data_IF_633587739541
#
_entry.id   IF_633587739541
#
_cell.length_a   1.000
_cell.length_b   1.000
_cell.length_c   1.000
_cell.angle_alpha   90.00
_cell.angle_beta   90.00
_cell.angle_gamma   90.00
#
_symmetry.space_group_name_H-M   'P 1'
#
loop_
_entity.id
_entity.type
_entity.pdbx_description
1 polymer ?
#
# COMPACT_ATOMS: atom_id res chain seq x y z
N UNK A 1 11.19 7.95 -27.03
CA UNK A 1 10.32 8.75 -26.26
C UNK A 1 10.59 9.56 -25.84
N UNK A 2 10.34 10.85 -26.18
CA UNK A 2 10.82 12.05 -25.42
C UNK A 2 9.77 12.31 -24.30
N UNK A 3 10.54 12.54 -22.87
CA UNK A 3 10.12 12.40 -21.49
C UNK A 3 9.76 13.62 -21.30
N UNK A 4 8.23 13.95 -21.54
CA UNK A 4 7.91 15.78 -21.95
C UNK A 4 7.86 15.89 -20.34
N UNK A 5 7.95 14.93 -19.08
CA UNK A 5 7.79 15.37 -17.75
C UNK A 5 8.69 14.91 -17.08
N UNK A 6 9.40 15.65 -16.23
CA UNK A 6 10.42 14.77 -14.96
C UNK A 6 10.12 13.82 -14.36
N UNK A 7 8.83 13.16 -14.65
CA UNK A 7 8.35 11.81 -14.54
C UNK A 7 9.18 10.82 -14.81
N UNK A 8 10.19 10.07 -14.38
CA UNK A 8 10.93 8.39 -14.48
C UNK A 8 9.60 7.59 -14.63
N UNK A 9 9.67 6.65 -15.45
CA UNK A 9 8.53 5.74 -15.49
C UNK A 9 8.39 4.79 -14.89
N UNK A 10 9.66 4.24 -14.19
CA UNK A 10 9.80 3.79 -12.52
C UNK A 10 9.07 4.14 -11.89
N UNK A 11 9.33 5.50 -10.95
CA UNK A 11 8.68 6.22 -10.34
C UNK A 11 7.39 6.17 -10.48
N UNK A 12 6.18 6.29 -11.79
CA UNK A 12 5.17 6.29 -11.54
C UNK A 12 4.86 4.59 -11.50
N UNK A 13 5.47 3.56 -11.70
CA UNK A 13 5.49 2.27 -11.79
C UNK A 13 5.09 1.94 -10.14
N UNK A 14 6.56 2.20 -9.49
CA UNK A 14 6.17 1.83 -8.19
C UNK A 14 5.23 2.75 -7.05
N UNK A 15 4.69 4.07 -7.71
CA UNK A 15 3.53 4.54 -7.12
C UNK A 15 2.22 3.22 -7.20
N UNK A 16 2.10 3.31 -8.68
CA UNK A 16 0.69 2.17 -8.72
C UNK A 16 1.30 1.24 -8.24
N UNK A 17 2.48 0.01 -7.92
CA UNK A 17 2.85 -0.91 -7.20
C UNK A 17 2.05 -0.61 -5.69
N UNK A 18 2.59 0.53 -5.03
CA UNK A 18 2.14 0.54 -3.84
C UNK A 18 0.90 0.56 -3.78
N UNK A 19 0.00 1.75 -4.79
CA UNK A 19 -1.60 1.56 -4.26
C UNK A 19 -2.47 0.21 -5.01
N UNK A 20 -1.58 -0.91 -5.51
CA UNK A 20 -1.92 -1.98 -5.54
C UNK A 20 -2.01 -3.26 -4.58
N UNK A 21 -0.56 -3.03 -4.04
CA UNK A 21 -0.26 -3.38 -2.38
C UNK A 21 -1.40 -3.21 -1.92
N UNK A 22 -1.57 -2.36 -1.25
CA UNK A 22 -2.99 -1.63 -0.28
C UNK A 22 -4.46 -1.96 -1.22
N UNK A 23 -4.52 -2.00 -1.93
CA UNK A 23 -6.03 -2.48 -2.21
C UNK A 23 -5.78 -4.27 -2.49
N UNK A 24 -5.11 -4.77 -2.12
CA UNK A 24 -4.74 -6.50 -2.45
C UNK A 24 -4.61 -6.64 -1.08
N UNK A 25 -4.19 -5.85 0.28
CA UNK A 25 -4.13 -5.69 1.58
C UNK A 25 -5.49 -5.66 2.14
N UNK A 26 -6.00 -4.51 1.70
CA UNK A 26 -7.60 -4.24 2.08
C UNK A 26 -8.11 -5.38 1.78
N UNK A 27 -8.02 -6.04 0.64
CA UNK A 27 -9.22 -6.76 0.69
C UNK A 27 -8.93 -8.17 1.07
N UNK A 28 -7.60 -8.71 1.52
CA UNK A 28 -7.49 -9.77 2.65
C UNK A 28 -7.94 -9.71 3.85
N UNK A 29 -7.83 -8.30 4.32
CA UNK A 29 -8.34 -7.68 5.74
C UNK A 29 -10.30 -8.20 5.55
N UNK A 30 -11.00 -7.55 4.33
CA UNK A 30 -12.02 -7.82 4.09
C UNK A 30 -12.86 -9.36 4.39
N UNK A 31 -11.95 -10.05 3.42
CA UNK A 31 -12.05 -11.20 3.32
C UNK A 31 -12.01 -12.20 4.65
N UNK A 32 -10.61 -11.72 5.52
CA UNK A 32 -10.72 -12.56 6.58
C UNK A 32 -11.64 -12.32 7.57
N UNK A 33 -12.17 -10.88 7.79
CA UNK A 33 -13.57 -10.37 8.42
C UNK A 33 -14.76 -11.15 8.41
N UNK A 34 -15.05 -11.45 6.79
CA UNK A 34 -15.99 -12.24 6.50
C UNK A 34 -16.23 -13.86 6.91
N UNK A 35 -15.46 -14.33 6.88
CA UNK A 35 -14.81 -15.42 7.05
C UNK A 35 -14.78 -15.95 8.61
N UNK A 36 -14.29 -14.85 9.63
CA UNK A 36 -15.21 -14.52 11.28
C UNK A 36 -16.28 -14.05 11.08
N UNK A 37 -16.63 -13.38 11.13
CA UNK A 37 -18.46 -13.45 10.63
C UNK A 37 -18.99 -14.81 10.49
N UNK A 38 -18.77 -15.17 9.40
CA UNK A 38 -19.64 -16.80 9.51
C UNK A 38 -19.17 -17.99 9.94
N UNK A 39 -18.33 -17.90 10.98
CA UNK A 39 -17.31 -18.55 12.36
C UNK A 39 -17.00 -19.91 11.22
N UNK A 40 -15.99 -19.44 10.17
CA UNK A 40 -15.23 -19.94 9.40
C UNK A 40 -14.24 -20.25 9.75
N UNK A 41 -13.65 -18.79 10.28
CA UNK A 41 -12.26 -18.93 10.98
C UNK A 41 -12.50 -18.73 12.95
N UNK A 42 -11.54 -19.06 13.44
CA UNK A 42 -11.43 -18.53 14.71
C UNK A 42 -10.96 -16.98 14.70
N UNK A 43 -11.81 -16.28 15.67
CA UNK A 43 -11.82 -14.87 15.97
C UNK A 43 -10.01 -14.54 16.45
N UNK A 44 -9.50 -15.18 17.09
CA UNK A 44 -7.85 -14.49 17.85
C UNK A 44 -7.15 -14.67 16.76
N UNK A 45 -7.46 -15.47 15.59
CA UNK A 45 -6.62 -16.07 14.09
C UNK A 45 -7.04 -15.19 13.21
N UNK A 46 -8.28 -14.52 13.27
CA UNK A 46 -8.88 -13.67 11.86
C UNK A 46 -8.28 -11.95 12.75
N UNK A 47 -8.48 -11.68 14.10
CA UNK A 47 -7.82 -10.74 14.34
C UNK A 47 -6.19 -10.16 14.37
N UNK A 48 -5.62 -11.74 14.91
CA UNK A 48 -4.00 -11.39 14.98
C UNK A 48 -3.82 -11.28 12.94
N UNK A 49 -4.19 -11.97 12.15
CA UNK A 49 -4.43 -11.89 10.56
C UNK A 49 -4.50 -10.30 10.37
N UNK A 50 -5.55 -9.91 10.64
CA UNK A 50 -5.91 -8.43 10.48
C UNK A 50 -4.90 -7.78 11.08
N UNK A 51 -4.78 -7.56 12.34
CA UNK A 51 -3.80 -6.73 12.94
C UNK A 51 -2.49 -6.81 11.78
N UNK A 52 -1.61 -7.93 11.62
CA UNK A 52 -0.42 -8.17 10.46
C UNK A 52 -0.41 -7.42 9.41
N UNK A 53 -1.94 -7.26 8.84
CA UNK A 53 -2.18 -6.59 7.55
C UNK A 53 -1.99 -5.30 8.19
N UNK A 54 -2.56 -4.47 8.82
CA UNK A 54 -2.56 -3.21 9.02
C UNK A 54 -0.91 -3.16 9.18
N UNK A 55 -0.75 -3.64 10.16
CA UNK A 55 0.64 -3.12 9.91
C UNK A 55 1.52 -3.20 8.80
N UNK A 56 1.35 -4.36 7.63
CA UNK A 56 2.04 -4.26 6.33
C UNK A 56 1.17 -3.04 5.30
N UNK A 57 0.20 -2.82 5.50
CA UNK A 57 0.28 -0.93 5.12
C UNK A 57 0.73 -0.17 5.42
N UNK A 58 1.08 0.25 7.11
CA UNK A 58 1.53 1.14 7.53
C UNK A 58 2.85 0.88 7.18
N UNK A 59 3.94 0.21 7.15
CA UNK A 59 5.01 -0.11 5.94
C UNK A 59 5.21 0.61 4.95
N UNK A 60 3.88 -0.03 3.84
CA UNK A 60 3.90 0.26 2.25
C UNK A 60 3.32 1.62 2.39
N UNK A 61 2.54 2.31 3.31
CA UNK A 61 2.38 4.15 3.77
C UNK A 61 3.54 4.79 4.02
N UNK A 62 4.26 4.60 4.67
CA UNK A 62 5.88 5.02 4.82
C UNK A 62 6.60 5.13 3.64
N UNK A 63 7.06 4.13 2.91
CA UNK A 63 7.12 3.71 1.49
C UNK A 63 7.01 4.55 0.48
N UNK A 64 5.49 4.44 0.58
CA UNK A 64 4.59 5.46 -0.54
C UNK A 64 4.77 6.99 -0.44
N UNK A 65 4.88 7.45 0.47
CA UNK A 65 4.83 8.66 1.02
C UNK A 65 6.39 9.13 0.91
N UNK A 66 7.43 8.41 1.22
CA UNK A 66 8.92 8.81 0.49
C UNK A 66 8.66 9.03 -0.67
N UNK A 67 8.36 8.31 -1.49
CA UNK A 67 8.12 9.20 -2.94
C UNK A 67 7.41 10.14 -3.58
N UNK A 68 6.33 10.79 -2.71
CA UNK A 68 5.95 12.02 -2.45
C UNK A 68 6.60 13.45 -1.90
N UNK A 69 7.85 12.52 -0.88
CA UNK A 69 8.55 13.77 -0.18
C UNK A 69 9.79 13.53 -1.34
N UNK A 70 10.20 12.80 -1.40
CA UNK A 70 11.50 12.75 -2.68
C UNK A 70 10.82 13.91 -3.96
N UNK A 71 9.68 13.83 -4.04
CA UNK A 71 9.39 15.23 -5.01
C UNK A 71 9.03 16.50 -5.16
N UNK A 72 8.76 16.52 -3.71
CA UNK A 72 9.01 18.17 -3.09
C UNK A 72 10.38 18.41 -3.19
N UNK A 73 11.52 17.65 -2.84
CA UNK A 73 12.50 17.98 -2.16
C UNK A 73 13.38 18.16 -3.78
N UNK A 74 13.02 17.41 -4.84
CA UNK A 74 13.60 18.00 -6.08
C UNK A 74 12.62 18.94 -6.66
N UNK A 75 11.37 19.37 -6.79
CA UNK A 75 10.51 20.75 -7.32
C UNK A 75 11.51 21.85 -6.67
N UNK A 76 12.40 21.99 -5.35
CA UNK A 76 12.75 22.67 -4.79
C UNK A 76 14.10 23.23 -5.71
N UNK A 77 14.72 22.33 -6.49
CA UNK A 77 16.32 22.11 -7.57
C UNK A 77 16.01 23.00 -8.81
N UNK A 78 14.43 22.99 -9.32
CA UNK A 78 13.95 23.49 -10.49
C UNK A 78 13.71 24.97 -10.16
#
# INVERSE_FOLDING_TARGET
MESKHGMSQYRLNSAKSCARSFLETVTKIEFMYQLSLQKLVDPEIAESYIARNVKEIDRDWEHFKSYIEQREDMRELD
#
